data_IF_568789681428
#
_entry.id   IF_568789681428
#
_cell.length_a   1.000
_cell.length_b   1.000
_cell.length_c   1.000
_cell.angle_alpha   90.00
_cell.angle_beta   90.00
_cell.angle_gamma   90.00
#
_symmetry.space_group_name_H-M   'P 1'
#
loop_
_entity.id
_entity.type
_entity.pdbx_description
1 polymer ?
#
# COMPACT_ATOMS: atom_id res chain seq x y z
N UNK A 1 11.97 8.13 10.11
CA UNK A 1 11.91 6.16 10.57
C UNK A 1 12.44 6.24 9.01
N UNK A 2 12.80 4.73 9.58
CA UNK A 2 13.51 3.84 7.78
C UNK A 2 12.55 3.34 7.58
N UNK A 3 12.59 2.98 5.82
CA UNK A 3 11.50 2.44 5.40
C UNK A 3 11.65 0.71 5.96
N UNK A 4 10.88 0.23 6.37
CA UNK A 4 10.52 -1.10 6.81
C UNK A 4 10.51 -2.42 5.09
N UNK A 5 11.00 -2.85 5.44
CA UNK A 5 10.31 -4.03 3.69
C UNK A 5 10.58 -5.16 4.68
N UNK A 6 10.28 -5.38 6.04
CA UNK A 6 10.34 -6.84 6.53
C UNK A 6 8.82 -6.88 6.98
N UNK A 7 8.22 -8.49 7.35
CA UNK A 7 6.95 -8.09 8.03
C UNK A 7 6.56 -7.76 9.25
N UNK A 8 5.76 -7.12 8.86
CA UNK A 8 5.32 -6.01 10.24
C UNK A 8 4.15 -5.85 10.06
N UNK A 9 3.08 -6.63 9.77
CA UNK A 9 1.85 -7.11 10.19
C UNK A 9 1.55 -8.14 11.01
N UNK A 10 1.06 -8.03 11.87
CA UNK A 10 0.82 -9.25 12.92
C UNK A 10 -0.20 -10.31 11.98
N UNK A 11 -0.96 -10.24 11.58
CA UNK A 11 -1.82 -10.73 10.76
C UNK A 11 -1.77 -10.51 9.05
N UNK A 12 -0.69 -10.28 8.55
CA UNK A 12 -0.80 -10.54 6.94
C UNK A 12 -1.83 -11.21 6.01
N UNK A 13 -2.29 -12.15 6.63
CA UNK A 13 -3.55 -12.97 5.64
C UNK A 13 -4.81 -12.32 6.04
N UNK A 14 -5.05 -12.10 7.60
CA UNK A 14 -6.05 -11.08 7.35
C UNK A 14 -6.09 -9.90 6.61
N UNK A 15 -5.46 -9.45 6.54
CA UNK A 15 -5.12 -8.02 5.70
C UNK A 15 -5.18 -8.06 4.44
N UNK A 16 -5.03 -9.34 4.05
CA UNK A 16 -4.78 -9.23 2.80
C UNK A 16 -6.48 -9.49 2.27
N UNK A 17 -6.63 -10.62 2.63
CA UNK A 17 -8.20 -10.77 2.74
C UNK A 17 -9.04 -9.59 3.08
N UNK A 18 -9.14 -9.19 3.93
CA UNK A 18 -9.97 -7.94 3.99
C UNK A 18 -9.59 -6.69 2.47
N UNK A 19 -8.85 -6.53 2.38
CA UNK A 19 -8.33 -5.68 0.80
C UNK A 19 -8.90 -6.02 0.01
N UNK A 20 -8.74 -7.78 -0.43
CA UNK A 20 -9.86 -8.56 -1.82
C UNK A 20 -11.29 -8.06 -1.51
N UNK A 21 -11.73 -8.58 -0.03
CA UNK A 21 -12.99 -8.15 -0.16
C UNK A 21 -13.45 -7.28 -0.26
N UNK A 22 -13.09 -6.55 0.23
CA UNK A 22 -13.76 -4.90 -0.09
C UNK A 22 -13.43 -4.40 -1.81
N UNK A 23 -13.08 -4.85 -2.25
CA UNK A 23 -12.90 -4.45 -3.78
C UNK A 23 -13.48 -5.53 -4.44
N UNK A 24 -14.41 -6.41 -3.86
CA UNK A 24 -15.23 -7.37 -4.90
C UNK A 24 -16.05 -7.26 -5.67
N UNK A 25 -16.67 -6.22 -5.13
CA UNK A 25 -18.04 -5.81 -5.99
C UNK A 25 -17.10 -4.31 -7.01
N UNK A 26 -15.94 -4.25 -7.18
CA UNK A 26 -15.50 -3.16 -7.84
C UNK A 26 -15.31 -4.05 -8.89
N UNK A 27 -15.29 -2.49 -10.02
CA UNK A 27 -14.73 -2.74 -11.28
C UNK A 27 -13.42 -2.70 -11.08
N UNK A 28 -12.35 -2.93 -12.02
CA UNK A 28 -11.23 -2.76 -12.35
C UNK A 28 -10.89 -1.34 -11.94
N UNK A 29 -11.23 -0.29 -12.54
CA UNK A 29 -11.34 1.27 -12.63
C UNK A 29 -11.34 1.47 -10.79
N UNK A 30 -12.66 1.10 -10.54
CA UNK A 30 -12.74 1.59 -9.08
C UNK A 30 -12.01 0.85 -8.17
N UNK A 31 -11.39 -0.53 -8.54
CA UNK A 31 -10.76 -0.77 -7.37
C UNK A 31 -9.27 -0.08 -7.46
N UNK A 32 -8.81 0.45 -8.57
CA UNK A 32 -7.91 1.00 -9.08
C UNK A 32 -7.57 2.48 -8.32
N UNK A 33 -9.04 3.23 -8.14
CA UNK A 33 -9.09 4.47 -7.86
C UNK A 33 -8.84 4.36 -5.82
N UNK A 34 -9.78 3.11 -5.76
CA UNK A 34 -9.51 2.92 -4.69
C UNK A 34 -8.30 2.89 -3.91
N UNK A 35 -7.14 2.31 -4.72
CA UNK A 35 -6.08 1.80 -3.91
C UNK A 35 -4.85 2.45 -3.80
N UNK A 36 -5.30 3.68 -4.88
CA UNK A 36 -4.81 5.19 -5.21
C UNK A 36 -5.43 5.93 -3.82
N UNK A 37 -6.40 6.04 -3.27
CA UNK A 37 -6.62 6.73 -2.18
C UNK A 37 -6.30 6.12 -0.69
N UNK A 38 -5.98 4.91 -1.10
CA UNK A 38 -5.19 3.95 0.52
C UNK A 38 -4.28 4.67 0.30
N UNK A 39 -3.37 4.72 -0.53
CA UNK A 39 -2.26 5.04 -0.69
C UNK A 39 -1.87 6.42 -0.37
N UNK A 40 -2.97 7.30 -0.88
CA UNK A 40 -2.67 8.58 -0.26
C UNK A 40 -3.10 8.84 1.27
N UNK A 41 -4.41 8.07 2.05
CA UNK A 41 -4.54 7.79 3.60
C UNK A 41 -3.29 7.22 4.52
N UNK A 42 -2.43 6.71 3.66
CA UNK A 42 -1.43 5.55 4.38
C UNK A 42 -0.36 6.88 4.59
N UNK A 43 0.32 7.84 2.91
CA UNK A 43 1.18 8.30 2.97
C UNK A 43 0.63 9.23 4.04
N UNK A 44 -0.47 9.79 4.38
CA UNK A 44 -0.36 10.97 5.18
C UNK A 44 -0.38 10.54 6.99
N UNK A 45 -0.84 9.09 7.32
CA UNK A 45 -0.57 8.52 8.47
C UNK A 45 1.02 8.52 8.51
N UNK A 46 1.81 7.72 7.26
CA UNK A 46 3.31 8.35 7.50
C UNK A 46 3.44 9.47 8.10
N UNK A 47 3.55 10.52 7.16
CA UNK A 47 4.12 11.77 7.41
C UNK A 47 5.21 11.83 7.52
N UNK A 48 6.02 10.78 6.66
CA UNK A 48 7.63 11.41 6.70
C UNK A 48 8.38 10.75 5.37
N UNK A 49 9.01 11.58 4.81
CA UNK A 49 9.33 11.79 3.52
C UNK A 49 10.42 10.60 3.09
N UNK A 50 10.76 10.45 4.17
CA UNK A 50 12.34 9.78 4.51
C UNK A 50 11.54 8.54 4.08
N UNK A 51 10.25 8.07 4.75
CA UNK A 51 10.21 6.84 4.71
C UNK A 51 8.97 6.37 3.11
N UNK A 52 8.35 7.59 2.29
CA UNK A 52 7.53 7.66 1.65
C UNK A 52 8.91 7.66 0.12
N UNK A 53 9.76 8.58 -0.15
CA UNK A 53 10.21 8.48 -1.11
C UNK A 53 11.07 7.76 -1.53
N UNK A 54 11.59 6.72 -0.53
CA UNK A 54 12.17 5.26 -1.11
C UNK A 54 11.47 3.92 -1.30
N UNK A 55 9.93 4.22 -0.61
CA UNK A 55 8.95 3.52 -1.29
C UNK A 55 8.44 4.06 -2.53
N UNK A 56 9.12 5.01 -2.91
CA UNK A 56 7.87 5.33 -4.39
C UNK A 56 9.37 4.58 -5.34
N UNK A 57 10.18 4.91 -4.75
CA UNK A 57 11.79 5.15 -6.00
C UNK A 57 11.55 2.97 -6.01
N UNK A 58 11.18 2.55 -4.85
CA UNK A 58 11.52 0.82 -5.02
C UNK A 58 10.37 0.44 -5.41
N UNK A 59 8.57 1.05 -5.68
CA UNK A 59 7.70 0.79 -6.29
C UNK A 59 7.31 0.69 -8.21
N UNK A 60 8.80 2.17 -8.40
CA UNK A 60 8.68 2.29 -9.85
C UNK A 60 9.82 1.30 -10.44
N UNK A 61 10.93 1.06 -9.72
CA UNK A 61 11.93 0.01 -9.98
C UNK A 61 11.45 -1.34 -10.94
N UNK A 62 12.06 -1.55 -11.69
CA UNK A 62 11.13 -2.63 -12.09
C UNK A 62 11.83 -4.08 -11.75
N UNK A 63 10.94 -4.73 -11.22
CA UNK A 63 11.68 -6.01 -10.49
C UNK A 63 12.64 -6.46 -11.84
N UNK A 64 13.85 -6.70 -11.81
CA UNK A 64 14.44 -7.44 -12.64
C UNK A 64 14.32 -9.00 -12.40
#
# INVERSE_FOLDING_TARGET
MALNLSRNIADPDGFYEYLVESQRMMTEAEANRMNARLVLILANHIGDQAVLRPAIDLAVAPKG
#
